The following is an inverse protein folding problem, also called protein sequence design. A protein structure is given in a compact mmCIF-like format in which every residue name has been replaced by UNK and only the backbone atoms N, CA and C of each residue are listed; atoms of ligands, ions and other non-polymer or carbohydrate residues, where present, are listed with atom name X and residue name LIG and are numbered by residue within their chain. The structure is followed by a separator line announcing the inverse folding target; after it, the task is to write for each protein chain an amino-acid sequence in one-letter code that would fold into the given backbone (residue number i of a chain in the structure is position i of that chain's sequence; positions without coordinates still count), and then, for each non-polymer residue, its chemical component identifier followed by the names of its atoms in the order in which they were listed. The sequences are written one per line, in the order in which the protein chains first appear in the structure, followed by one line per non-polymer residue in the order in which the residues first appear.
data_IF_019898432578
#
_entry.id   IF_019898432578
#
_cell.length_a   1.000
_cell.length_b   1.000
_cell.length_c   1.000
_cell.angle_alpha   90.00
_cell.angle_beta   90.00
_cell.angle_gamma   90.00
#
_symmetry.space_group_name_H-M   'P 1'
#
loop_
_entity.id
_entity.type
_entity.pdbx_description
1 polymer ?
#
# COMPACT_ATOMS: atom_id res chain seq x y z
N UNK A 1 -2.03 -22.61 -0.64
CA UNK A 1 -3.16 -21.21 -0.02
C UNK A 1 -2.88 -20.61 0.79
N UNK A 2 -1.70 -21.14 1.53
CA UNK A 2 -1.23 -19.98 2.57
C UNK A 2 -1.19 -18.75 2.55
N UNK A 3 -0.80 -18.44 1.19
CA UNK A 3 -0.50 -16.90 0.99
C UNK A 3 -2.02 -16.26 0.84
N UNK A 4 -3.29 -16.85 0.00
CA UNK A 4 -4.84 -15.99 -0.08
C UNK A 4 -4.91 -16.07 1.18
N UNK A 5 -4.34 -16.89 2.68
CA UNK A 5 -5.79 -16.93 3.69
C UNK A 5 -4.80 -15.78 4.17
N UNK A 6 -4.11 -15.91 4.81
CA UNK A 6 -2.90 -14.42 4.86
C UNK A 6 -3.38 -13.42 4.42
N UNK A 7 -3.90 -12.94 3.19
CA UNK A 7 -4.01 -11.95 2.27
C UNK A 7 -5.54 -11.53 3.01
N UNK A 8 -6.47 -12.74 3.13
CA UNK A 8 -8.04 -12.73 3.41
C UNK A 8 -7.80 -11.99 5.02
N UNK A 9 -7.33 -12.72 5.62
CA UNK A 9 -6.68 -12.30 7.09
C UNK A 9 -6.63 -11.58 7.57
N UNK A 10 -5.33 -10.64 6.85
CA UNK A 10 -5.45 -9.29 7.06
C UNK A 10 -6.42 -8.12 6.53
N UNK A 11 -6.72 -8.34 5.07
CA UNK A 11 -7.57 -7.42 4.67
C UNK A 11 -9.16 -7.42 5.63
N UNK A 12 -9.54 -8.52 6.54
CA UNK A 12 -10.68 -8.93 6.86
C UNK A 12 -11.29 -7.22 8.16
N UNK A 13 -10.25 -6.43 7.99
CA UNK A 13 -10.16 -5.43 9.15
C UNK A 13 -10.68 -4.68 8.42
N UNK A 14 -10.29 -4.29 7.43
CA UNK A 14 -10.90 -3.31 5.64
C UNK A 14 -11.76 -3.32 5.41
N UNK A 15 -12.77 -4.58 5.64
CA UNK A 15 -14.22 -4.35 5.42
C UNK A 15 -14.96 -4.04 5.32
N UNK A 16 -15.94 -3.56 4.49
CA UNK A 16 -17.38 -2.13 4.69
C UNK A 16 -17.51 -2.65 6.43
N UNK A 17 -18.31 -3.92 6.59
CA UNK A 17 -19.18 -4.27 7.88
C UNK A 17 -17.94 -3.71 9.15
N UNK A 18 -16.45 -4.06 9.24
CA UNK A 18 -15.68 -3.54 10.00
C UNK A 18 -15.76 -2.02 10.45
N UNK A 19 -16.14 -0.84 9.19
CA UNK A 19 -15.90 0.18 9.39
C UNK A 19 -17.66 1.27 9.77
N UNK A 20 -18.28 0.65 10.07
CA UNK A 20 -19.60 0.98 10.22
C UNK A 20 -20.22 1.97 11.11
N UNK A 21 -19.37 2.62 12.47
CA UNK A 21 -19.17 3.13 13.31
C UNK A 21 -18.90 4.80 12.89
N UNK A 22 -20.11 5.34 12.43
CA UNK A 22 -19.57 7.00 12.32
C UNK A 22 -19.21 7.52 13.45
N UNK A 23 -19.18 7.19 14.95
CA UNK A 23 -17.92 7.72 16.24
C UNK A 23 -17.04 7.49 15.74
N UNK A 24 -16.49 6.68 15.15
CA UNK A 24 -14.87 6.17 15.19
C UNK A 24 -14.40 6.68 13.50
N UNK A 25 -15.01 6.32 12.67
CA UNK A 25 -14.83 6.26 11.40
C UNK A 25 -15.40 7.79 10.84
N UNK A 26 -14.39 8.03 9.96
CA UNK A 26 -15.00 8.91 8.68
C UNK A 26 -14.63 8.51 7.56
N UNK A 27 -15.45 9.22 6.09
CA UNK A 27 -14.96 9.44 5.09
C UNK A 27 -13.69 10.87 4.52
N UNK A 28 -12.89 10.29 3.75
CA UNK A 28 -11.54 10.87 3.83
C UNK A 28 -11.29 10.79 2.17
N UNK A 29 -12.67 11.13 1.76
CA UNK A 29 -12.89 10.79 -0.10
C UNK A 29 -12.38 9.75 -1.02
N UNK A 30 -12.49 9.75 -2.22
CA UNK A 30 -12.43 9.08 -3.08
C UNK A 30 -10.76 9.29 -4.07
N UNK A 31 -10.42 10.54 -3.34
CA UNK A 31 -9.59 10.98 -4.58
C UNK A 31 -8.11 11.71 -3.39
N UNK A 32 -6.65 11.24 -3.44
CA UNK A 32 -6.06 11.74 -2.59
C UNK A 32 -6.06 13.56 -2.47
N UNK A 33 -5.66 13.57 -1.10
CA UNK A 33 -5.54 15.01 -0.47
C UNK A 33 -4.68 15.22 0.27
N UNK A 34 -4.53 16.42 0.73
CA UNK A 34 -3.45 17.03 1.81
C UNK A 34 -3.63 15.84 3.22
N UNK A 35 -2.43 16.33 4.01
CA UNK A 35 -2.65 15.62 5.17
C UNK A 35 -3.89 15.98 5.94
N UNK A 36 -4.35 15.14 6.90
CA UNK A 36 -5.54 14.92 8.02
C UNK A 36 -4.65 15.37 9.52
N UNK A 37 -4.54 16.82 9.41
CA UNK A 37 -4.07 17.50 11.21
C UNK A 37 -5.29 16.93 11.72
N UNK A 38 -5.23 16.05 13.06
CA UNK A 38 -6.58 15.77 14.17
C UNK A 38 -6.00 16.41 15.07
N UNK A 39 -5.35 17.76 15.31
CA UNK A 39 -4.58 18.68 16.93
C UNK A 39 -3.40 18.05 17.18
N UNK A 40 -3.79 18.05 18.38
CA UNK A 40 -2.28 17.45 19.18
C UNK A 40 -2.19 16.49 19.88
N UNK A 41 -0.98 15.62 20.35
CA UNK A 41 -0.57 14.31 20.49
C UNK A 41 -0.96 14.24 21.88
N UNK A 42 -2.17 14.58 22.46
CA UNK A 42 -2.77 14.50 23.68
C UNK A 42 -4.08 14.43 23.69
N UNK A 43 -4.78 14.16 25.20
CA UNK A 43 -6.16 13.20 25.24
C UNK A 43 -7.07 14.32 25.35
N UNK A 44 -6.83 15.60 25.24
CA UNK A 44 -8.16 16.81 25.46
C UNK A 44 -9.35 16.74 24.80
N UNK A 45 -8.79 16.25 23.69
CA UNK A 45 -10.36 16.22 22.47
C UNK A 45 -10.51 14.38 22.32
N UNK A 46 -10.08 13.46 22.98
CA UNK A 46 -10.76 11.98 23.19
C UNK A 46 -9.78 11.21 21.77
N UNK A 47 -10.00 10.20 21.64
CA UNK A 47 -10.51 9.76 20.41
C UNK A 47 -10.25 10.46 18.93
N UNK A 48 -9.64 9.84 18.33
CA UNK A 48 -9.36 10.99 16.98
C UNK A 48 -9.95 9.77 15.94
N UNK A 49 -11.04 10.49 14.52
CA UNK A 49 -11.97 9.71 13.85
C UNK A 49 -10.28 9.01 13.13
N UNK A 50 -10.80 8.16 12.14
CA UNK A 50 -9.65 7.03 11.55
C UNK A 50 -10.72 7.47 10.19
N UNK A 51 -9.86 7.48 8.80
CA UNK A 51 -10.13 7.40 7.36
C UNK A 51 -10.66 5.96 7.19
N UNK A 52 -11.28 5.93 6.75
CA UNK A 52 -12.03 4.81 6.07
C UNK A 52 -11.00 4.42 4.58
N UNK A 53 -10.75 2.78 4.59
CA UNK A 53 -10.41 2.53 3.80
C UNK A 53 -10.73 1.42 2.75
N UNK A 54 -11.78 1.63 1.72
CA UNK A 54 -12.62 0.64 0.87
C UNK A 54 -11.46 -0.30 0.16
N UNK A 55 -11.86 -1.80 0.05
CA UNK A 55 -11.36 -2.93 -0.23
C UNK A 55 -11.63 -2.29 -1.89
N UNK A 56 -12.44 -1.94 -2.49
CA UNK A 56 -12.44 -1.69 -3.51
C UNK A 56 -11.24 -0.62 -4.66
N UNK A 57 -10.59 0.22 -3.77
CA UNK A 57 -9.73 0.81 -4.29
C UNK A 57 -7.78 -0.10 -4.86
N UNK A 58 -8.46 -1.32 -4.01
CA UNK A 58 -7.25 -2.57 -4.80
C UNK A 58 -7.65 -2.73 -5.83
N UNK A 59 -8.35 -3.04 -6.52
CA UNK A 59 -9.05 -3.21 -7.64
C UNK A 59 -9.06 -4.33 -7.85
N UNK A 60 -8.61 -5.13 -9.03
CA UNK A 60 -8.17 -6.88 -8.65
C UNK A 60 -7.81 -7.37 -8.07
N UNK A 61 -6.87 -6.78 -6.82
CA UNK A 61 -6.74 -7.22 -5.98
C UNK A 61 -7.04 -7.30 -4.57
N UNK A 62 -8.44 -7.06 -4.52
CA UNK A 62 -9.08 -6.44 -3.16
C UNK A 62 -10.09 -7.86 -2.59
N UNK A 63 -10.19 -8.65 -3.51
CA UNK A 63 -10.57 -10.08 -2.76
C UNK A 63 -12.34 -9.93 -3.02
N UNK A 64 -12.60 -8.96 -3.65
CA UNK A 64 -14.05 -9.18 -4.21
C UNK A 64 -14.66 -9.51 -5.19
N UNK A 65 -14.08 -9.38 -6.06
CA UNK A 65 -13.85 -10.65 -7.43
C UNK A 65 -13.26 -12.03 -8.15
N UNK A 66 -12.43 -11.56 -7.18
CA UNK A 66 -11.04 -12.66 -7.23
C UNK A 66 -10.67 -13.22 -6.04
N UNK A 67 -10.85 -13.94 -5.34
CA UNK A 67 -10.96 -14.31 -3.72
C UNK A 67 -9.24 -15.33 -3.64
N UNK A 68 -9.33 -15.48 -4.68
CA UNK A 68 -7.33 -16.19 -4.62
C UNK A 68 -6.11 -14.53 -5.06
N UNK A 69 -6.91 -13.54 -4.98
CA UNK A 69 -5.63 -12.42 -5.31
C UNK A 69 -4.44 -12.85 -6.82
N UNK A 70 -5.18 -13.01 -7.62
CA UNK A 70 -4.53 -13.71 -9.00
C UNK A 70 -3.24 -14.94 -8.73
N UNK A 71 -3.31 -14.93 -7.51
CA UNK A 71 -2.56 -16.60 -7.33
C UNK A 71 -2.69 -17.66 -8.07
N UNK A 72 -4.19 -18.21 -8.43
CA UNK A 72 -4.96 -19.25 -9.32
C UNK A 72 -4.29 -19.21 -10.62
N UNK A 73 -4.31 -17.72 -11.23
CA UNK A 73 -3.95 -17.91 -12.43
C UNK A 73 -2.08 -17.18 -13.30
N UNK A 74 -1.42 -17.58 -11.52
CA UNK A 74 -0.19 -16.94 -12.15
C UNK A 74 0.40 -15.95 -12.07
N UNK A 75 -0.62 -14.87 -11.47
CA UNK A 75 -0.63 -13.06 -11.60
C UNK A 75 -0.80 -13.05 -10.06
N UNK A 76 0.42 -13.12 -9.26
CA UNK A 76 -0.11 -13.13 -7.86
C UNK A 76 -0.04 -11.96 -7.38
N UNK A 77 -1.13 -11.03 -6.77
CA UNK A 77 -0.82 -9.56 -6.07
C UNK A 77 -0.10 -9.74 -4.99
N UNK A 78 0.51 -8.81 -4.20
CA UNK A 78 1.14 -8.12 -2.83
C UNK A 78 0.61 -7.12 -2.72
N UNK A 79 0.53 -7.01 -1.50
CA UNK A 79 -0.20 -5.83 -0.95
C UNK A 79 0.94 -5.18 -0.21
N UNK A 80 0.88 -3.96 -0.19
CA UNK A 80 2.10 -3.10 0.54
C UNK A 80 1.27 -2.06 1.26
N UNK A 81 1.86 -2.08 2.88
CA UNK A 81 1.68 -1.15 3.65
C UNK A 81 2.84 -0.28 4.15
N UNK A 82 2.71 0.85 4.86
CA UNK A 82 3.48 1.84 5.00
C UNK A 82 3.86 1.66 6.80
N UNK A 83 5.07 1.06 7.17
CA UNK A 83 5.30 1.45 8.03
C UNK A 83 5.17 2.69 9.43
N UNK A 84 5.79 3.49 8.64
CA UNK A 84 6.26 5.08 8.94
C UNK A 84 5.90 5.73 8.20
N UNK A 85 4.42 6.69 8.76
CA UNK A 85 4.70 8.03 7.80
C UNK A 85 5.68 8.80 7.71
N UNK A 86 5.83 9.70 6.39
CA UNK A 86 6.67 11.02 6.41
C UNK A 86 6.18 12.10 7.07
N UNK A 87 7.31 12.18 7.89
CA UNK A 87 7.20 13.81 8.80
C UNK A 87 7.41 15.00 7.49
N UNK A 88 6.75 15.62 7.31
CA UNK A 88 6.84 16.84 6.54
C UNK A 88 7.60 16.93 5.11
N UNK A 89 6.60 18.08 4.03
CA UNK A 89 6.42 17.76 2.68
C UNK A 89 8.07 18.32 2.34
N UNK A 90 8.68 18.09 1.43
CA UNK A 90 7.97 17.82 0.09
C UNK A 90 8.16 16.49 -0.67
N UNK A 91 7.76 16.51 -2.05
CA UNK A 91 7.91 15.55 -2.65
C UNK A 91 8.56 15.58 -3.85
N UNK A 92 9.60 15.52 -4.49
CA UNK A 92 10.58 15.22 -5.47
C UNK A 92 9.67 15.09 -7.04
N UNK A 93 9.07 15.22 -7.72
CA UNK A 93 9.22 15.22 -8.78
C UNK A 93 10.00 14.28 -9.73
N UNK A 94 9.30 12.38 -9.34
CA UNK A 94 9.82 11.43 -10.33
C UNK A 94 9.03 11.70 -11.66
N UNK A 95 9.91 11.24 -12.59
CA UNK A 95 9.44 11.45 -14.29
C UNK A 95 8.88 10.74 -15.09
N UNK A 96 8.17 9.15 -14.04
CA UNK A 96 8.00 8.04 -14.83
C UNK A 96 6.58 7.77 -14.38
N UNK A 97 5.75 8.65 -13.65
CA UNK A 97 4.30 8.32 -13.00
C UNK A 97 3.33 9.37 -12.55
N UNK A 98 2.10 9.04 -13.36
CA UNK A 98 1.04 10.57 -13.20
C UNK A 98 1.64 11.24 -11.62
N UNK A 99 2.06 11.98 -11.80
CA UNK A 99 2.48 12.77 -10.76
C UNK A 99 1.63 13.38 -9.63
N UNK A 100 0.59 13.11 -8.44
CA UNK A 100 -0.64 13.56 -7.44
C UNK A 100 0.71 14.15 -6.15
N UNK A 101 0.60 15.57 -6.13
CA UNK A 101 1.27 16.07 -4.71
C UNK A 101 0.79 15.54 -3.60
N UNK A 102 -0.05 14.53 -3.48
CA UNK A 102 -1.18 13.98 -2.22
C UNK A 102 -0.86 12.76 -2.21
N UNK A 103 0.24 11.99 -2.56
CA UNK A 103 0.22 10.43 -2.75
C UNK A 103 2.04 10.40 -2.94
N UNK A 104 2.30 9.34 -2.25
CA UNK A 104 3.72 8.98 -1.24
C UNK A 104 3.97 7.89 -2.56
N UNK A 105 4.69 8.19 -3.84
CA UNK A 105 4.78 7.16 -4.88
C UNK A 105 5.30 6.01 -4.19
N UNK A 106 4.88 4.61 -4.85
CA UNK A 106 5.44 3.64 -5.02
C UNK A 106 6.30 2.71 -6.23
N UNK A 107 7.33 2.21 -6.53
CA UNK A 107 7.46 1.74 -7.63
C UNK A 107 8.32 0.25 -7.48
N UNK A 108 7.47 -0.69 -8.34
CA UNK A 108 8.69 -2.16 -8.11
C UNK A 108 9.71 -1.84 -9.56
N UNK A 109 10.24 -3.04 -9.15
CA UNK A 109 11.01 -3.42 -10.64
C UNK A 109 11.88 -4.64 -10.12
N UNK A 110 12.58 -5.50 -11.46
CA UNK A 110 13.64 -5.96 -10.92
C UNK A 110 14.57 -5.34 -10.35
N UNK A 111 15.21 -6.29 -9.33
CA UNK A 111 16.11 -5.91 -8.13
C UNK A 111 17.68 -5.93 -9.10
N UNK A 112 17.79 -7.28 -10.31
CA UNK A 112 19.13 -6.96 -11.38
C UNK A 112 18.13 -7.05 -12.60
N UNK A 113 19.45 -6.44 -13.35
CA UNK A 113 19.07 -6.65 -15.27
C UNK A 113 18.55 -7.69 -15.48
N UNK A 114 18.97 -8.82 -14.94
CA UNK A 114 18.45 -10.45 -15.17
C UNK A 114 16.97 -10.36 -14.70
N UNK A 115 16.64 -9.70 -13.69
CA UNK A 115 15.12 -9.90 -12.85
C UNK A 115 14.52 -8.71 -13.76
N UNK A 116 14.60 -7.68 -14.01
CA UNK A 116 13.82 -6.91 -15.05
C UNK A 116 13.33 -7.00 -16.31
N UNK A 117 14.19 -8.33 -16.80
CA UNK A 117 13.06 -8.70 -17.92
C UNK A 117 12.43 -9.84 -17.70
N UNK A 118 12.71 -10.54 -16.91
CA UNK A 118 11.46 -11.77 -16.15
C UNK A 118 10.02 -11.23 -15.67
N UNK A 119 10.51 -9.88 -14.77
CA UNK A 119 9.20 -9.21 -14.30
C UNK A 119 8.13 -8.87 -15.00
N UNK A 120 8.35 -8.84 -16.46
CA UNK A 120 7.09 -8.19 -17.32
C UNK A 120 6.37 -7.02 -16.94
N UNK A 121 5.14 -6.85 -17.15
CA UNK A 121 4.15 -5.62 -16.81
C UNK A 121 3.68 -6.05 -15.79
N UNK A 122 3.67 -4.74 -14.78
CA UNK A 122 3.20 -4.83 -13.21
C UNK A 122 2.20 -3.94 -13.00
N UNK A 123 0.64 -4.32 -12.58
CA UNK A 123 -0.12 -2.95 -12.41
C UNK A 123 -0.32 -2.47 -11.43
N UNK A 124 -1.01 -1.17 -10.40
CA UNK A 124 -0.88 -0.91 -9.56
C UNK A 124 -2.41 -0.53 -9.23
N UNK A 125 -2.79 -0.91 -7.91
CA UNK A 125 -3.96 -0.55 -7.82
C UNK A 125 -4.11 -0.09 -6.02
N UNK A 126 -4.77 1.52 -5.84
CA UNK A 126 -4.65 2.15 -5.59
C UNK A 126 -5.82 3.53 -4.74
N UNK A 127 -5.97 3.97 -4.20
CA UNK A 127 -6.57 5.03 -3.82
C UNK A 127 -6.93 6.03 -4.94
N UNK A 128 -8.23 6.52 -5.88
CA UNK A 128 -7.87 7.08 -7.22
C UNK A 128 -7.05 6.28 -8.39
N UNK A 129 -7.06 5.62 -8.38
CA UNK A 129 -6.05 5.09 -9.33
C UNK A 129 -4.32 5.18 -9.49
N UNK A 130 -3.96 6.05 -8.22
CA UNK A 130 -2.58 6.31 -8.29
C UNK A 130 -1.21 5.21 -7.38
N UNK A 131 -0.56 4.99 -8.03
CA UNK A 131 0.98 3.99 -7.37
C UNK A 131 0.87 4.30 -6.22
N UNK A 132 0.64 4.42 -5.04
CA UNK A 132 1.05 5.18 -3.31
C UNK A 132 0.27 5.52 -3.00
N UNK A 133 0.77 5.87 -1.60
CA UNK A 133 0.00 6.28 -0.55
C UNK A 133 -1.07 7.74 -0.24
N UNK A 134 -1.69 7.75 -0.11
CA UNK A 134 -2.42 8.81 -0.20
C UNK A 134 -2.32 9.57 1.25
N UNK A 135 -1.53 10.91 0.93
CA UNK A 135 -1.15 11.96 2.30
C UNK A 135 -2.36 11.87 2.99
N UNK A 136 -3.86 12.18 3.15
CA UNK A 136 -4.88 12.47 3.98
C UNK A 136 -4.78 11.30 5.00
N UNK A 137 -4.21 9.91 5.27
CA UNK A 137 -4.36 9.21 6.53
C UNK A 137 -3.19 9.24 7.46
N UNK A 138 -2.47 10.71 7.40
CA UNK A 138 -1.43 10.85 7.82
C UNK A 138 -1.80 12.36 8.66
N UNK A 139 -1.36 12.49 10.05
CA UNK A 139 -0.60 11.61 10.91
C UNK A 139 -1.27 10.65 11.25
N UNK A 140 -0.27 9.68 11.87
CA UNK A 140 -0.76 8.63 12.60
C UNK A 140 -0.87 9.33 14.27
N UNK A 141 -2.08 9.20 14.34
CA UNK A 141 -1.49 9.68 16.30
C UNK A 141 -1.66 8.61 17.28
N UNK A 142 -1.38 7.65 17.27
CA UNK A 142 -0.66 6.22 18.11
C UNK A 142 -1.93 5.59 18.58
N UNK A 143 -1.88 4.48 19.13
CA UNK A 143 -3.08 3.38 19.15
C UNK A 143 -3.82 3.86 20.41
N UNK A 144 -3.24 4.68 21.17
CA UNK A 144 -4.04 4.98 22.20
C UNK A 144 -5.50 6.08 22.00
N UNK A 145 -4.72 7.21 20.53
CA UNK A 145 -5.92 8.21 19.91
C UNK A 145 -6.75 7.09 18.80
N UNK A 146 -5.87 6.76 18.33
CA UNK A 146 -7.20 6.02 17.00
C UNK A 146 -6.41 4.22 17.22
N UNK A 147 -7.35 3.55 18.31
CA UNK A 147 -7.61 2.29 18.41
C UNK A 147 -7.32 1.48 17.03
N UNK A 148 -8.27 1.36 16.16
CA UNK A 148 -9.11 0.94 14.90
C UNK A 148 -8.05 2.05 13.72
N UNK A 149 -7.04 2.76 14.10
CA UNK A 149 -6.48 3.52 12.69
C UNK A 149 -6.48 2.29 11.50
N UNK A 150 -6.73 2.05 10.13
CA UNK A 150 -6.52 1.63 9.01
C UNK A 150 -5.43 2.74 8.73
N UNK A 151 -4.59 2.14 8.15
CA UNK A 151 -3.42 2.73 7.35
C UNK A 151 -3.63 2.71 5.94
N UNK A 152 -3.14 3.27 5.20
CA UNK A 152 -3.65 3.16 3.61
C UNK A 152 -2.70 1.83 3.10
N UNK A 153 -3.29 1.02 1.68
CA UNK A 153 -3.35 0.01 1.58
C UNK A 153 -2.78 0.57 0.13
N UNK A 154 -1.85 -0.46 -0.88
CA UNK A 154 -1.23 -0.43 -2.21
C UNK A 154 -1.25 -2.10 -2.39
N UNK A 155 -2.28 -1.87 -3.86
CA UNK A 155 -2.05 -3.59 -4.41
C UNK A 155 -1.20 -3.61 -5.18
N UNK A 156 -0.14 -4.32 -5.83
CA UNK A 156 0.41 -4.87 -6.71
C UNK A 156 0.31 -6.07 -7.12
N UNK A 157 0.31 -6.17 -8.57
CA UNK A 157 -0.33 -7.28 -9.29
C UNK A 157 1.02 -7.57 -10.50
N UNK A 158 1.45 -8.43 -10.14
CA UNK A 158 2.68 -9.17 -11.64
C UNK A 158 2.13 -9.80 -12.34
N UNK A 159 1.42 -9.22 -13.34
CA UNK A 159 1.18 -9.70 -15.08
C UNK A 159 1.26 -10.63 -15.92
N UNK A 160 2.64 -10.16 -15.63
CA UNK A 160 3.58 -11.35 -16.88
C UNK A 160 4.93 -11.53 -16.56
N UNK A 161 4.82 -12.53 -15.33
CA UNK A 161 6.14 -12.87 -14.94
C UNK A 161 6.32 -14.24 -16.07
N UNK A 162 7.84 -14.24 -16.02
CA UNK A 162 8.38 -15.23 -16.62
C UNK A 162 8.58 -17.06 -15.43
N UNK A 163 7.56 -17.94 -16.21
CA UNK A 163 7.54 -19.50 -14.97
C UNK A 163 9.19 -19.30 -15.16
N UNK A 164 8.61 -20.89 -13.71
CA UNK A 164 10.02 -21.78 -13.69
C UNK A 164 11.14 -20.72 -13.09
N UNK A 165 11.07 -19.68 -13.09
CA UNK A 165 12.33 -18.90 -12.62
C UNK A 165 11.93 -18.37 -11.68
N UNK A 166 12.98 -18.04 -10.20
CA UNK A 166 13.22 -17.23 -9.24
C UNK A 166 13.54 -16.07 -9.36
N UNK A 167 12.57 -14.64 -9.78
CA UNK A 167 12.54 -13.01 -9.90
C UNK A 167 12.74 -12.50 -8.76
N UNK A 168 13.54 -11.90 -8.63
CA UNK A 168 13.66 -10.99 -7.85
C UNK A 168 12.83 -9.62 -7.55
N UNK A 169 12.37 -8.81 -7.21
CA UNK A 169 11.38 -7.66 -7.06
C UNK A 169 12.28 -6.52 -5.93
N UNK A 170 12.15 -5.85 -6.15
CA UNK A 170 12.40 -4.44 -5.38
C UNK A 170 11.25 -3.37 -5.48
N UNK A 171 10.69 -3.45 -4.35
CA UNK A 171 9.91 -2.26 -4.44
C UNK A 171 10.28 -0.78 -3.67
N UNK A 172 10.07 0.47 -4.36
CA UNK A 172 10.99 1.59 -3.51
C UNK A 172 9.51 2.39 -3.51
N UNK A 173 9.65 2.80 -2.03
CA UNK A 173 9.02 4.41 -1.45
C UNK A 173 9.58 5.55 -2.08
N UNK A 174 9.03 6.71 -3.05
CA UNK A 174 9.84 7.89 -2.78
C UNK A 174 9.46 9.08 -2.09
N UNK A 175 10.15 9.68 -1.61
CA UNK A 175 9.80 11.10 -0.60
C UNK A 175 11.45 11.19 -0.31
N UNK A 176 11.01 12.58 0.30
CA UNK A 176 12.28 13.35 0.80
C UNK A 176 12.90 12.74 1.95
N UNK A 177 11.93 12.03 3.06
CA UNK A 177 11.81 11.49 4.19
C UNK A 177 11.77 10.32 3.97
N UNK A 178 11.64 9.58 3.28
CA UNK A 178 11.81 8.49 2.84
C UNK A 178 13.57 7.79 2.97
N UNK A 179 14.34 7.48 4.16
CA UNK A 179 16.17 6.75 3.58
C UNK A 179 15.39 5.38 3.31
N UNK A 180 17.22 5.13 3.01
CA UNK A 180 17.13 3.68 2.58
C UNK A 180 18.07 3.10 3.08
N UNK A 181 18.31 2.34 3.48
CA UNK A 181 19.31 1.10 4.62
C UNK A 181 20.31 -0.21 3.48
N UNK A 182 21.38 0.22 3.64
CA UNK A 182 22.08 -1.15 2.77
C UNK A 182 21.62 -2.54 3.87
N UNK A 183 21.81 -1.73 5.36
CA UNK A 183 21.48 -2.79 6.30
C UNK A 183 20.36 -3.28 6.81
N UNK A 184 19.48 -2.39 6.90
CA UNK A 184 17.88 -2.53 6.98
C UNK A 184 17.20 -2.67 5.44
N UNK A 185 17.15 -3.62 4.69
CA UNK A 185 16.16 -3.86 3.32
C UNK A 185 14.98 -3.62 3.18
N UNK A 186 14.39 -2.97 4.85
CA UNK A 186 12.90 -2.75 4.53
C UNK A 186 12.85 -1.44 4.68
N UNK A 187 13.70 -0.19 5.02
CA UNK A 187 14.25 0.68 5.23
C UNK A 187 13.59 1.19 3.88
N UNK A 188 12.12 1.87 3.37
CA UNK A 188 11.69 2.56 2.16
C UNK A 188 11.51 2.12 0.97
N UNK A 189 12.17 0.76 1.21
CA UNK A 189 11.97 -0.38 0.25
C UNK A 189 11.90 -1.57 1.04
N UNK A 190 11.12 -2.53 0.28
CA UNK A 190 11.07 -4.07 0.26
C UNK A 190 11.47 -5.05 -0.66
N UNK A 191 12.13 -6.01 -0.27
CA UNK A 191 12.61 -7.01 -1.39
C UNK A 191 11.30 -7.97 -1.39
N UNK A 192 11.20 -8.64 -2.82
CA UNK A 192 10.23 -9.74 -2.82
C UNK A 192 10.91 -10.86 -3.51
N UNK A 193 10.94 -12.11 -3.77
CA UNK A 193 11.32 -13.20 -4.37
C UNK A 193 9.76 -14.29 -4.89
N UNK A 194 9.53 -14.15 -6.32
CA UNK A 194 8.65 -14.90 -7.02
C UNK A 194 8.58 -15.56 -7.66
N UNK A 195 8.43 -16.99 -7.46
CA UNK A 195 8.37 -18.06 -8.33
C UNK A 195 7.17 -18.56 -8.68
N UNK A 196 6.34 -18.85 -9.85
CA UNK A 196 5.39 -19.38 -10.21
C UNK A 196 6.10 -19.99 -11.20
N UNK A 197 5.31 -21.68 -10.40
CA UNK A 197 5.92 -22.69 -11.01
C UNK A 197 4.32 -23.28 -11.98
N UNK A 198 4.85 -23.73 -13.78
CA UNK A 198 3.86 -24.22 -14.59
C UNK A 198 3.49 -25.89 -13.88
#
# INVERSE_FOLDING_TARGET
MTYVDNIDNFLKKYRDSAQKDDMIFEDCGNVPSELKDRGEFNNEQGERKVCRFKLEWLGNCSGINDETYGYKDGKPCVIIKLNRPPKNESLETYPVMKYNPYVLPVQCTGKRDEDKEKVGSIEYFGLGGYPGFPLQYYPYYGKLLQPKYLQPLLAVQFTNLTMDTEIRIECKAYGENIGYSEKDRFQGRFDVKIEVKS
#
